data_IF_393769991858
#
_entry.id   IF_393769991858
#
_cell.length_a   1.000
_cell.length_b   1.000
_cell.length_c   1.000
_cell.angle_alpha   90.00
_cell.angle_beta   90.00
_cell.angle_gamma   90.00
#
_symmetry.space_group_name_H-M   'P 1'
#
loop_
_entity.id
_entity.type
_entity.pdbx_description
1 polymer ?
#
# COMPACT_ATOMS: atom_id res chain seq x y z
N UNK A 1 -13.42 4.56 6.43
CA UNK A 1 -12.47 4.51 7.03
C UNK A 1 -11.13 4.91 6.30
N UNK A 2 -9.83 5.23 6.89
CA UNK A 2 -8.78 5.11 6.12
C UNK A 2 -7.85 4.50 6.17
N UNK A 3 -7.41 4.03 5.12
CA UNK A 3 -6.84 2.83 4.97
C UNK A 3 -5.41 3.03 4.26
N UNK A 4 -4.31 2.57 4.64
CA UNK A 4 -3.07 2.77 4.29
C UNK A 4 -2.57 1.10 3.57
N UNK A 5 -2.16 0.87 2.80
CA UNK A 5 -1.20 -0.34 2.11
C UNK A 5 -0.05 -0.20 1.70
N UNK A 6 0.75 -0.58 2.56
CA UNK A 6 2.25 -0.57 1.46
C UNK A 6 3.16 -1.82 1.46
N UNK A 7 3.60 -1.50 0.23
CA UNK A 7 4.75 -2.40 -1.05
C UNK A 7 5.60 -1.38 -1.10
N UNK A 8 6.92 -1.90 -0.58
CA UNK A 8 7.71 -1.23 -1.41
C UNK A 8 8.05 -1.37 -2.95
N UNK A 9 7.55 -2.75 -3.62
CA UNK A 9 8.07 -3.39 -4.73
C UNK A 9 7.08 -3.15 -5.73
N UNK A 10 5.83 -1.89 -5.49
CA UNK A 10 4.51 -1.83 -6.12
C UNK A 10 5.12 -1.08 -7.32
N UNK A 11 6.73 -0.64 -7.76
CA UNK A 11 6.92 0.31 -8.66
C UNK A 11 7.42 -1.10 -9.80
N UNK A 12 7.79 -2.16 -9.51
CA UNK A 12 8.55 -3.03 -10.41
C UNK A 12 6.63 -3.68 -11.56
N UNK A 13 6.01 -3.95 -10.78
CA UNK A 13 4.57 -3.58 -11.56
C UNK A 13 4.58 -5.65 -11.83
N UNK A 14 5.21 -6.23 -10.36
CA UNK A 14 5.35 -7.63 -10.80
C UNK A 14 3.74 -8.26 -10.03
N UNK A 15 3.79 -9.91 -9.92
CA UNK A 15 2.74 -10.05 -9.50
C UNK A 15 2.55 -10.17 -8.38
N UNK A 16 3.02 -9.68 -6.96
CA UNK A 16 2.25 -9.35 -5.52
C UNK A 16 1.87 -7.71 -5.61
N UNK A 17 2.63 -7.37 -6.72
CA UNK A 17 1.62 -5.89 -6.89
C UNK A 17 0.52 -6.10 -7.32
N UNK A 18 0.17 -6.94 -8.17
CA UNK A 18 -1.14 -7.32 -8.48
C UNK A 18 -1.93 -7.03 -7.37
N UNK A 19 -1.82 -8.29 -6.37
CA UNK A 19 -2.20 -8.06 -5.03
C UNK A 19 -2.90 -7.15 -4.17
N UNK A 20 -1.59 -5.83 -4.07
CA UNK A 20 -1.71 -4.80 -3.56
C UNK A 20 -2.97 -4.45 -3.97
N UNK A 21 -2.95 -3.83 -5.33
CA UNK A 21 -4.10 -2.85 -6.46
C UNK A 21 -5.20 -3.53 -6.78
N UNK A 22 -5.16 -4.59 -6.11
CA UNK A 22 -6.54 -5.58 -6.11
C UNK A 22 -7.09 -5.37 -4.87
N UNK A 23 -6.34 -5.18 -2.95
CA UNK A 23 -6.83 -5.16 -2.34
C UNK A 23 -7.67 -3.54 -2.20
N UNK A 24 -6.63 -2.89 -2.93
CA UNK A 24 -6.70 -1.30 -2.74
C UNK A 24 -8.22 -1.20 -3.56
N UNK A 25 -8.31 -1.75 -4.43
CA UNK A 25 -9.76 -1.59 -5.74
C UNK A 25 -10.74 -2.18 -4.59
N UNK A 26 -10.75 -3.19 -3.58
CA UNK A 26 -11.84 -3.72 -2.99
C UNK A 26 -12.46 -2.91 -2.14
N UNK A 27 -11.12 -2.08 -1.30
CA UNK A 27 -11.42 -1.66 -0.38
C UNK A 27 -11.79 -0.12 -0.67
N UNK A 28 -11.48 0.29 -1.48
CA UNK A 28 -12.13 1.94 -2.12
C UNK A 28 -13.65 1.65 -3.18
N UNK A 29 -13.78 0.60 -3.10
CA UNK A 29 -15.65 0.19 -3.71
C UNK A 29 -16.39 -0.03 -2.55
N UNK A 30 -15.47 -0.34 -1.25
CA UNK A 30 -16.44 -0.78 0.10
C UNK A 30 -16.55 0.83 0.23
N UNK A 31 -16.33 1.94 -0.02
CA UNK A 31 -16.55 2.98 0.20
C UNK A 31 -15.25 3.81 1.10
N UNK A 32 -14.05 3.10 1.12
CA UNK A 32 -12.73 3.51 1.60
C UNK A 32 -12.08 4.33 1.24
N UNK A 33 -11.30 5.29 2.11
CA UNK A 33 -10.54 6.17 1.37
C UNK A 33 -8.92 5.40 1.40
N UNK A 34 -8.68 5.64 0.46
CA UNK A 34 -7.00 3.92 0.46
C UNK A 34 -6.05 5.25 0.02
N UNK A 35 -4.84 4.89 0.45
CA UNK A 35 -3.65 5.46 -0.11
C UNK A 35 -2.50 4.39 -0.41
N UNK A 36 -2.09 4.45 -1.33
CA UNK A 36 -0.80 3.36 -1.68
C UNK A 36 0.19 4.31 -1.31
N UNK A 37 1.42 3.36 -0.55
CA UNK A 37 2.50 3.94 -0.18
C UNK A 37 3.27 3.51 -0.43
N UNK A 38 4.44 4.19 -0.87
CA UNK A 38 5.79 3.95 -1.89
C UNK A 38 6.86 4.93 -1.24
N UNK A 39 7.86 4.33 -1.58
CA UNK A 39 9.15 4.98 -1.44
C UNK A 39 9.84 5.83 -2.58
N UNK A 40 8.90 5.62 -3.84
CA UNK A 40 9.48 6.41 -5.40
C UNK A 40 7.50 6.42 -6.25
N UNK A 41 7.85 7.73 -6.73
CA UNK A 41 6.66 8.41 -7.54
C UNK A 41 6.17 6.80 -8.22
N UNK A 42 5.05 6.91 -8.89
CA UNK A 42 4.55 6.06 -9.11
C UNK A 42 3.67 6.93 -10.05
N UNK A 43 3.19 6.12 -11.78
CA UNK A 43 2.66 6.62 -12.12
C UNK A 43 1.01 6.47 -11.86
N UNK A 44 -0.23 6.65 -11.62
CA UNK A 44 -1.40 5.93 -11.41
C UNK A 44 -1.95 6.16 -12.62
N UNK A 45 -1.90 7.08 -13.51
CA UNK A 45 -2.59 6.60 -15.06
C UNK A 45 -1.93 5.45 -15.85
N UNK A 46 -0.65 4.90 -15.67
CA UNK A 46 -0.27 3.37 -16.03
C UNK A 46 -0.67 2.38 -15.29
N UNK A 47 -0.61 2.74 -13.85
CA UNK A 47 -1.23 1.60 -12.85
C UNK A 47 -2.95 1.49 -13.35
N UNK A 48 -3.82 2.45 -13.41
CA UNK A 48 -5.25 2.28 -13.50
C UNK A 48 -5.48 1.58 -14.91
N UNK A 49 -4.32 1.59 -16.24
CA UNK A 49 -4.42 1.48 -17.06
C UNK A 49 -4.14 -0.70 -17.20
N UNK A 50 -2.99 -0.94 -16.74
CA UNK A 50 -2.76 -1.77 -16.32
C UNK A 50 -3.32 -2.83 -15.75
N UNK A 51 -4.09 -2.69 -14.03
CA UNK A 51 -4.36 -3.70 -13.26
C UNK A 51 -6.00 -2.79 -13.58
N UNK A 52 -6.61 -2.30 -14.10
CA UNK A 52 -8.45 -1.67 -14.30
C UNK A 52 -8.31 -0.89 -12.79
N UNK A 53 -7.42 -0.03 -12.82
CA UNK A 53 -7.52 0.64 -10.92
C UNK A 53 -8.25 1.78 -11.07
N UNK A 54 -9.51 1.46 -11.82
CA UNK A 54 -10.31 3.07 -11.86
C UNK A 54 -11.13 3.22 -10.84
N UNK A 55 -10.78 3.69 -9.52
CA UNK A 55 -11.25 3.83 -8.53
C UNK A 55 -11.15 5.84 -7.85
N UNK A 56 -12.22 6.32 -7.78
CA UNK A 56 -12.11 7.67 -7.09
C UNK A 56 -10.99 7.67 -5.68
N UNK A 57 -11.58 6.73 -4.88
CA UNK A 57 -10.90 6.84 -3.06
C UNK A 57 -9.43 6.15 -3.27
N UNK A 58 -9.20 5.73 -4.31
CA UNK A 58 -7.64 5.60 -4.48
C UNK A 58 -6.63 6.38 -4.52
N UNK A 59 -5.77 6.49 -3.64
CA UNK A 59 -4.62 8.19 -4.27
C UNK A 59 -3.07 7.43 -3.43
N UNK A 60 -2.07 8.04 -4.02
CA UNK A 60 -0.51 7.88 -3.62
C UNK A 60 0.01 8.48 -2.46
N UNK A 61 0.27 7.92 -1.86
CA UNK A 61 1.71 8.83 -1.00
C UNK A 61 2.60 8.18 -0.90
N UNK A 62 3.77 9.32 -1.16
CA UNK A 62 4.86 9.01 -1.40
C UNK A 62 5.51 9.78 0.56
N UNK A 63 6.51 8.37 0.78
CA UNK A 63 7.14 8.53 1.93
C UNK A 63 8.58 7.97 2.06
N UNK A 64 9.64 9.13 2.20
CA UNK A 64 11.11 8.67 1.38
C UNK A 64 11.13 7.47 2.81
N UNK A 65 12.38 6.73 2.06
CA UNK A 65 12.85 5.35 2.15
C UNK A 65 13.63 5.80 4.08
N UNK A 66 14.13 4.93 4.69
CA UNK A 66 14.34 5.23 6.19
C UNK A 66 15.15 4.24 6.35
N UNK A 67 16.29 4.37 7.47
CA UNK A 67 16.77 3.12 8.12
C UNK A 67 15.10 2.51 8.90
N UNK A 68 15.52 0.84 8.94
CA UNK A 68 14.02 0.12 9.66
C UNK A 68 12.80 0.78 9.14
N UNK A 69 12.80 1.21 8.07
CA UNK A 69 11.50 1.89 7.71
C UNK A 69 10.83 2.27 9.04
N UNK A 70 11.22 3.36 9.16
CA UNK A 70 10.83 4.83 10.34
C UNK A 70 10.24 5.24 9.92
N UNK A 71 10.39 5.94 8.42
CA UNK A 71 9.29 6.82 8.01
C UNK A 71 7.71 6.34 7.66
N UNK A 72 7.59 4.99 6.95
CA UNK A 72 6.11 4.43 6.80
C UNK A 72 6.10 3.81 8.41
N UNK A 73 6.66 3.28 9.48
CA UNK A 73 6.28 2.86 10.29
C UNK A 73 5.32 4.79 11.31
N UNK A 74 6.03 5.49 11.33
CA UNK A 74 5.28 6.91 11.85
C UNK A 74 4.48 6.78 10.71
N UNK A 75 4.59 7.42 9.83
CA UNK A 75 3.07 7.33 9.02
C UNK A 75 1.98 6.49 9.04
N UNK A 76 2.18 5.04 9.04
CA UNK A 76 0.98 4.29 9.84
C UNK A 76 0.29 4.83 10.76
N UNK A 77 0.50 5.17 11.46
CA UNK A 77 -0.25 5.67 12.62
C UNK A 77 -1.57 7.02 12.12
N UNK A 78 -1.29 7.44 11.04
CA UNK A 78 -2.55 8.30 10.37
C UNK A 78 -4.03 7.40 9.68
N UNK A 79 -3.60 5.77 9.76
CA UNK A 79 -4.64 5.29 9.12
C UNK A 79 -5.44 4.59 10.31
N UNK A 80 -6.97 4.08 9.90
CA UNK A 80 -7.47 3.14 10.81
C UNK A 80 -7.29 1.87 9.99
N UNK A 81 -6.96 1.74 9.20
CA UNK A 81 -6.35 0.56 8.99
C UNK A 81 -4.66 0.47 7.96
N UNK A 82 -4.02 -0.39 8.42
CA UNK A 82 -2.68 -0.23 7.57
C UNK A 82 -2.60 -1.94 7.15
N UNK A 83 -2.22 -2.06 6.13
CA UNK A 83 -2.25 -3.33 5.54
C UNK A 83 -0.39 -2.84 5.18
N UNK A 84 0.28 -4.18 5.58
CA UNK A 84 1.68 -4.39 5.07
C UNK A 84 1.67 -5.67 4.18
N UNK A 85 2.04 -5.42 3.31
CA UNK A 85 1.95 -6.01 1.51
C UNK A 85 3.66 -6.65 1.28
N UNK A 86 4.28 -5.49 1.70
CA UNK A 86 5.66 -5.76 1.15
C UNK A 86 6.67 -6.86 1.50
N UNK A 87 6.79 -7.44 0.43
CA UNK A 87 7.89 -8.79 0.61
C UNK A 87 8.75 -8.51 1.68
N UNK A 88 9.31 -9.08 2.43
CA UNK A 88 10.70 -8.94 3.40
C UNK A 88 10.62 -7.95 4.10
N UNK A 89 9.47 -6.62 4.20
CA UNK A 89 9.89 -5.65 5.05
C UNK A 89 9.03 -5.79 6.23
N UNK A 90 9.73 -5.93 7.31
CA UNK A 90 8.70 -5.94 8.30
C UNK A 90 8.99 -4.82 9.73
N UNK A 91 8.08 -4.05 10.13
CA UNK A 91 8.45 -2.90 11.18
C UNK A 91 7.13 -2.91 12.14
N UNK A 92 7.00 -2.36 13.21
CA UNK A 92 5.95 -1.99 14.32
C UNK A 92 4.81 -0.83 13.11
N UNK A 93 3.90 -1.31 12.95
CA UNK A 93 2.72 -0.22 12.24
C UNK A 93 1.89 -0.14 13.67
N UNK A 94 1.40 1.21 13.37
CA UNK A 94 0.92 1.78 14.65
C UNK A 94 -0.80 2.62 14.28
N UNK A 95 -1.54 2.12 13.34
CA UNK A 95 -2.33 2.42 12.80
C UNK A 95 -3.59 1.51 13.80
N UNK A 96 -4.65 1.74 14.33
CA UNK A 96 -5.53 1.50 15.28
C UNK A 96 -5.84 -0.39 14.92
N UNK A 97 -5.48 -0.44 13.62
CA UNK A 97 -5.75 -1.80 13.52
C UNK A 97 -5.05 -2.07 12.39
N UNK A 98 -4.02 -3.32 12.10
CA UNK A 98 -3.03 -3.41 11.46
C UNK A 98 -2.79 -5.15 10.78
N UNK A 99 -2.79 -5.35 9.32
CA UNK A 99 -2.51 -6.62 9.02
C UNK A 99 -0.93 -6.14 8.36
N UNK A 100 -0.04 -7.83 8.49
CA UNK A 100 0.99 -7.97 7.57
C UNK A 100 0.46 -9.34 6.55
N UNK A 101 0.65 -9.29 5.14
CA UNK A 101 0.50 -10.53 4.43
C UNK A 101 1.51 -10.73 4.36
N UNK A 102 2.11 -12.03 4.23
CA UNK A 102 2.98 -12.88 3.90
C UNK A 102 2.96 -13.33 2.27
N UNK A 103 3.53 -13.12 1.28
CA UNK A 103 3.66 -13.63 0.44
C UNK A 103 4.71 -14.67 0.24
N UNK A 104 4.19 -15.80 -0.55
CA UNK A 104 4.98 -17.12 -0.91
C UNK A 104 5.20 -17.31 -2.07
N UNK A 105 6.35 -18.18 -2.71
CA UNK A 105 7.22 -18.75 -1.81
C UNK A 105 8.17 -17.24 -0.75
N UNK A 106 8.48 -17.47 0.11
CA UNK A 106 9.70 -16.74 0.70
C UNK A 106 11.01 -16.76 0.51
#
# INVERSE_FOLDING_TARGET
>A
MRVGIYNRWLPTLGGGERLTLDCARVLAEAGHSVELIAHQPLDMDLLRQRFALDVANVSLRYVPDSPANERVSTASADYDLFLNLSHGDLFPARAKANALIVHFPL
#
